data_IF_198901841792
#
_entry.id   IF_198901841792
#
_cell.length_a   1.000
_cell.length_b   1.000
_cell.length_c   1.000
_cell.angle_alpha   90.00
_cell.angle_beta   90.00
_cell.angle_gamma   90.00
#
_symmetry.space_group_name_H-M   'P 1'
#
loop_
_entity.id
_entity.type
_entity.pdbx_description
1 polymer ?
#
# COMPACT_ATOMS: atom_id res chain seq x y z
N UNK A 1 -4.78 1.10 27.80
CA UNK A 1 -3.88 1.97 26.96
C UNK A 1 -3.83 1.63 25.39
N UNK A 2 -5.21 1.99 24.87
CA UNK A 2 -5.55 1.77 23.31
C UNK A 2 -3.96 2.32 22.53
N UNK A 3 -2.80 1.98 22.16
CA UNK A 3 -1.64 2.36 21.44
C UNK A 3 -2.85 2.74 20.00
N UNK A 4 -2.69 4.31 19.93
CA UNK A 4 -3.18 4.56 18.41
C UNK A 4 -2.34 4.02 17.54
N UNK A 5 -3.12 3.78 16.45
CA UNK A 5 -1.76 3.23 14.95
C UNK A 5 -0.82 4.02 14.64
N UNK A 6 0.43 4.64 14.99
CA UNK A 6 0.79 5.50 14.90
C UNK A 6 1.55 4.90 12.84
N UNK A 7 1.12 5.53 11.69
CA UNK A 7 1.73 4.97 10.86
C UNK A 7 2.73 5.62 10.57
N UNK A 8 4.18 4.62 10.28
CA UNK A 8 5.28 4.79 9.78
C UNK A 8 5.03 6.06 8.86
N UNK A 9 6.20 7.18 9.45
CA UNK A 9 6.15 8.43 7.86
C UNK A 9 5.72 7.82 6.48
N UNK A 10 5.24 9.00 6.27
CA UNK A 10 4.60 8.86 4.76
C UNK A 10 5.88 8.42 3.78
N UNK A 11 6.73 8.99 3.95
CA UNK A 11 8.14 8.68 2.79
C UNK A 11 8.91 7.24 3.01
N UNK A 12 8.66 7.11 4.39
CA UNK A 12 8.63 5.36 5.15
C UNK A 12 8.37 4.37 4.49
N UNK A 13 8.96 2.84 4.37
CA UNK A 13 8.84 1.91 3.79
C UNK A 13 7.71 1.25 5.31
N UNK A 14 6.36 0.21 4.90
CA UNK A 14 6.39 -0.50 5.91
C UNK A 14 6.89 -1.26 6.24
N UNK A 15 6.73 -1.88 7.43
CA UNK A 15 7.67 -3.14 8.30
C UNK A 15 6.49 -4.51 8.19
N UNK A 16 6.92 -5.60 8.72
CA UNK A 16 6.20 -6.38 9.75
C UNK A 16 5.49 -6.19 10.11
N UNK A 17 5.63 -5.29 10.99
CA UNK A 17 5.11 -4.81 11.76
C UNK A 17 3.46 -4.29 12.23
N UNK A 18 3.88 -3.37 11.04
CA UNK A 18 2.51 -2.36 10.00
C UNK A 18 2.19 -3.14 9.88
N UNK A 19 2.42 -3.77 8.96
CA UNK A 19 1.42 -5.14 8.06
C UNK A 19 0.58 -5.85 9.04
N UNK A 20 1.14 -6.63 9.98
CA UNK A 20 0.70 -7.35 10.75
C UNK A 20 -0.97 -6.85 11.74
N UNK A 21 -0.99 -5.19 11.52
CA UNK A 21 -1.61 -4.57 12.50
C UNK A 21 -2.72 -3.64 11.30
N UNK A 22 -2.52 -3.75 10.30
CA UNK A 22 -3.14 -3.15 9.04
C UNK A 22 -4.32 -3.30 8.17
N UNK A 23 -5.27 -4.63 8.56
CA UNK A 23 -6.12 -5.26 8.21
C UNK A 23 -7.48 -4.42 8.01
N UNK A 24 -8.19 -3.63 6.88
CA UNK A 24 -9.44 -3.81 6.58
C UNK A 24 -10.54 -5.21 6.55
N UNK A 25 -11.33 -5.11 7.02
CA UNK A 25 -12.35 -5.83 7.35
C UNK A 25 -12.61 -6.67 6.24
N UNK A 26 -12.80 -5.76 5.13
CA UNK A 26 -13.21 -6.31 3.88
C UNK A 26 -12.19 -6.88 2.81
N UNK A 27 -11.19 -6.91 3.20
CA UNK A 27 -9.99 -7.28 2.42
C UNK A 27 -9.37 -9.01 2.49
N UNK A 28 -9.68 -9.66 1.07
CA UNK A 28 -9.60 -11.23 1.38
C UNK A 28 -8.32 -11.19 1.51
N UNK A 29 -7.00 -10.91 1.20
CA UNK A 29 -5.84 -11.00 1.74
C UNK A 29 -5.01 -9.44 1.30
N UNK A 30 -4.06 -9.50 2.28
CA UNK A 30 -2.66 -8.65 2.46
C UNK A 30 -1.31 -9.10 2.68
N UNK A 31 -0.51 -8.53 1.42
CA UNK A 31 0.77 -8.83 0.86
C UNK A 31 2.09 -7.58 1.51
N UNK A 32 2.92 -7.90 1.65
CA UNK A 32 4.14 -7.02 1.84
C UNK A 32 5.24 -7.00 0.88
N UNK A 33 5.32 -5.93 -0.12
CA UNK A 33 6.26 -6.21 -1.64
C UNK A 33 6.98 -5.12 -1.23
N UNK A 34 8.47 -5.41 -0.82
CA UNK A 34 9.76 -4.29 -0.31
C UNK A 34 9.04 -3.20 -0.28
N UNK A 35 8.49 -3.22 1.28
CA UNK A 35 7.78 -2.23 1.68
C UNK A 35 6.33 -1.87 1.28
N UNK A 36 5.81 -1.76 0.16
CA UNK A 36 4.94 -1.36 -0.25
C UNK A 36 3.61 -2.63 0.32
N UNK A 37 2.41 -1.71 0.82
CA UNK A 37 1.05 -2.54 1.02
C UNK A 37 0.57 -3.07 -0.16
N UNK A 38 0.06 -4.03 -0.25
CA UNK A 38 -0.86 -5.06 -1.05
C UNK A 38 -1.88 -5.66 -0.56
N UNK A 39 -3.21 -4.72 -0.95
CA UNK A 39 -4.26 -5.38 -0.89
C UNK A 39 -5.42 -6.01 -2.19
N UNK A 40 -5.73 -7.54 -1.38
CA UNK A 40 -6.43 -8.00 -2.31
C UNK A 40 -7.77 -8.22 -2.15
N UNK A 41 -9.22 -7.83 -2.54
CA UNK A 41 -10.10 -7.65 -2.39
C UNK A 41 -10.94 -9.50 -2.79
N UNK A 42 -12.25 -9.44 -2.64
CA UNK A 42 -12.67 -10.50 -3.08
C UNK A 42 -13.10 -9.96 -4.84
N UNK A 43 -13.15 -8.57 -4.63
CA UNK A 43 -13.39 -8.13 -5.85
C UNK A 43 -12.42 -7.01 -6.64
N UNK A 44 -12.02 -6.45 -7.68
CA UNK A 44 -11.69 -5.54 -7.92
C UNK A 44 -11.76 -4.02 -7.36
N UNK A 45 -10.67 -3.64 -6.61
CA UNK A 45 -10.72 -2.31 -6.32
C UNK A 45 -11.02 -0.89 -7.31
N UNK A 46 -12.10 -0.41 -6.52
CA UNK A 46 -12.61 1.05 -7.24
C UNK A 46 -11.88 2.22 -6.92
N UNK A 47 -12.54 3.54 -7.80
CA UNK A 47 -11.79 4.61 -6.98
C UNK A 47 -11.79 4.92 -5.72
N UNK A 48 -13.68 4.79 -5.16
CA UNK A 48 -13.90 5.15 -3.45
C UNK A 48 -12.98 4.38 -2.54
N UNK A 49 -12.62 2.77 -3.11
CA UNK A 49 -11.44 2.03 -2.34
C UNK A 49 -10.10 2.97 -2.18
N UNK A 50 -9.56 3.08 -3.39
CA UNK A 50 -8.76 4.44 -3.69
C UNK A 50 -8.84 5.62 -2.98
N UNK A 51 -9.68 6.17 -2.63
CA UNK A 51 -9.93 7.38 -1.71
C UNK A 51 -10.09 7.16 -0.04
N UNK A 52 -10.54 5.70 -0.17
CA UNK A 52 -10.44 5.45 1.48
C UNK A 52 -8.84 5.18 2.07
N UNK A 53 -8.30 4.62 1.20
CA UNK A 53 -7.18 4.45 1.57
C UNK A 53 -6.37 5.55 1.05
N UNK A 54 -6.05 6.58 0.83
CA UNK A 54 -5.89 7.62 0.65
C UNK A 54 -6.07 8.85 1.75
N UNK A 55 -7.39 8.40 2.20
CA UNK A 55 -7.60 9.17 3.67
C UNK A 55 -6.79 8.60 5.11
N UNK A 56 -6.76 7.14 4.89
CA UNK A 56 -6.30 6.19 5.91
C UNK A 56 -4.94 5.87 5.96
N UNK A 57 -3.95 6.35 5.15
CA UNK A 57 -2.63 6.83 5.00
C UNK A 57 -2.39 8.21 4.14
N UNK A 58 -2.72 9.04 4.87
CA UNK A 58 -2.19 9.95 4.30
C UNK A 58 -0.65 10.69 4.22
N UNK A 59 -0.63 10.95 2.84
CA UNK A 59 0.48 11.78 2.28
C UNK A 59 1.35 10.63 1.40
N UNK A 60 0.86 9.45 1.50
CA UNK A 60 1.14 8.10 0.71
C UNK A 60 1.08 8.48 -0.76
N UNK A 61 1.40 7.38 -1.30
CA UNK A 61 0.83 7.40 -2.90
C UNK A 61 0.20 6.18 -2.71
N UNK A 62 -1.74 5.93 -3.48
CA UNK A 62 -2.26 5.26 -3.70
C UNK A 62 -2.30 4.84 -4.98
N UNK A 63 -2.61 3.74 -5.76
CA UNK A 63 -2.46 3.28 -6.97
C UNK A 63 -3.18 1.87 -6.95
N UNK A 64 -4.16 1.77 -8.04
CA UNK A 64 -5.10 0.12 -8.13
C UNK A 64 -4.33 -0.02 -9.52
N UNK A 65 -3.42 -1.23 -9.79
CA UNK A 65 -2.86 -1.85 -10.34
C UNK A 65 -3.66 -2.47 -11.80
N UNK A 66 -3.97 -2.98 -12.71
CA UNK A 66 -4.61 -3.47 -13.93
C UNK A 66 -4.86 -4.77 -13.63
N UNK A 67 -4.56 -5.59 -12.36
CA UNK A 67 -5.36 -6.67 -11.85
C UNK A 67 -6.05 -6.56 -10.60
N UNK A 68 -6.73 -4.79 -10.36
CA UNK A 68 -7.29 -4.44 -9.63
C UNK A 68 -7.41 -4.90 -8.18
N UNK A 69 -5.54 -4.31 -7.91
CA UNK A 69 -5.26 -4.64 -6.24
C UNK A 69 -4.95 -3.00 -5.97
N UNK A 70 -5.50 -3.09 -4.73
CA UNK A 70 -5.24 -1.54 -4.06
C UNK A 70 -3.47 -1.52 -3.63
N UNK A 71 -2.52 -0.75 -3.63
CA UNK A 71 -1.44 -0.24 -3.88
C UNK A 71 -0.95 0.64 -2.92
N UNK A 72 -0.36 0.55 -1.78
CA UNK A 72 0.25 2.04 -0.65
C UNK A 72 1.78 1.93 -1.17
N UNK A 73 2.18 3.22 -1.72
CA UNK A 73 3.22 3.23 -1.33
C UNK A 73 3.87 4.54 -0.81
N UNK A 74 5.09 4.05 -0.13
CA UNK A 74 6.06 5.47 0.01
C UNK A 74 5.13 6.60 -0.35
N UNK A 75 5.64 7.76 -0.03
CA UNK A 75 5.57 9.40 -0.21
C UNK A 75 6.77 9.13 -1.65
N UNK A 76 6.70 10.53 -2.42
CA UNK A 76 7.43 10.43 -3.39
C UNK A 76 7.16 11.02 -4.45
N UNK A 77 8.07 11.52 -5.73
CA UNK A 77 7.38 12.06 -7.15
C UNK A 77 6.98 11.58 -7.82
N UNK A 78 6.04 12.51 -8.37
CA UNK A 78 5.31 11.27 -10.00
C UNK A 78 4.32 10.50 -9.85
N UNK A 79 3.79 10.03 -10.09
CA UNK A 79 2.71 8.66 -10.23
C UNK A 79 3.15 7.39 -9.54
N UNK A 80 2.49 7.23 -8.69
CA UNK A 80 2.90 5.60 -8.42
C UNK A 80 3.17 4.69 -9.57
N UNK A 81 4.04 3.94 -9.62
CA UNK A 81 4.22 2.50 -10.60
C UNK A 81 3.49 1.65 -9.76
N UNK A 82 3.28 0.44 -10.56
CA UNK A 82 3.01 -0.98 -9.48
C UNK A 82 4.60 -1.41 -8.95
N UNK A 83 4.26 -2.01 -7.94
CA UNK A 83 5.30 -3.12 -7.16
C UNK A 83 5.45 -4.08 -8.07
N UNK A 84 4.48 -4.40 -9.15
CA UNK A 84 4.74 -5.41 -9.84
C UNK A 84 5.17 -5.30 -11.06
N UNK A 85 5.28 -3.81 -11.69
CA UNK A 85 6.44 -3.68 -12.39
C UNK A 85 7.41 -3.72 -12.95
N UNK A 86 8.52 -4.50 -13.39
CA UNK A 86 10.11 -4.64 -13.34
C UNK A 86 10.78 -3.74 -12.91
N UNK A 87 9.91 -2.48 -13.77
CA UNK A 87 11.10 -1.17 -13.66
C UNK A 87 10.65 -0.25 -11.97
N UNK A 88 9.85 -0.86 -11.48
CA UNK A 88 9.92 -0.40 -9.76
C UNK A 88 11.06 -0.51 -9.15
N UNK A 89 11.37 1.30 -8.99
CA UNK A 89 12.68 1.77 -8.19
C UNK A 89 13.05 0.53 -7.30
N UNK A 90 12.34 0.09 -6.07
CA UNK A 90 11.85 -0.80 -4.89
C UNK A 90 13.04 -2.10 -5.56
N UNK A 91 12.47 -2.65 -6.39
CA UNK A 91 12.92 -3.80 -7.09
C UNK A 91 14.37 -3.88 -7.71
N UNK A 92 15.06 -2.86 -8.34
CA UNK A 92 15.75 -2.63 -9.38
C UNK A 92 16.88 -1.99 -8.54
N UNK A 93 16.95 -2.07 -7.11
CA UNK A 93 17.65 -1.97 -5.75
C UNK A 93 18.25 -3.17 -5.19
N UNK A 94 17.66 -4.24 -5.74
CA UNK A 94 18.13 -5.45 -5.04
C UNK A 94 18.30 -6.70 -6.31
N UNK A 95 18.81 -6.24 -7.05
CA UNK A 95 19.18 -6.82 -8.47
C UNK A 95 20.74 -6.81 -8.68
#
# INVERSE_FOLDING_TARGET
MTVGTDLPKADALFDLDAWLHRWPASVYATELHYGVLVFIGCDAFDERDAETARRTYPGRRVLIDDTGKLEVHPAGDGPPISIFDPRHPLRATLS
#
